data_IF_954643737137
#
_entry.id   IF_954643737137
#
_cell.length_a   1.000
_cell.length_b   1.000
_cell.length_c   1.000
_cell.angle_alpha   90.00
_cell.angle_beta   90.00
_cell.angle_gamma   90.00
#
_symmetry.space_group_name_H-M   'P 1'
#
loop_
_entity.id
_entity.type
_entity.pdbx_description
1 polymer ?
#
# COMPACT_ATOMS: atom_id res chain seq x y z
N UNK A 1 9.13 -8.91 -28.95
CA UNK A 1 8.60 -7.88 -28.47
C UNK A 1 7.34 -8.51 -27.75
N UNK A 2 6.84 -7.84 -26.85
CA UNK A 2 5.78 -8.49 -26.07
C UNK A 2 4.81 -7.40 -26.04
N UNK A 3 4.04 -7.49 -26.77
CA UNK A 3 3.08 -6.56 -27.07
C UNK A 3 1.31 -7.18 -26.62
N UNK A 4 0.63 -5.89 -26.06
CA UNK A 4 -0.93 -6.35 -25.53
C UNK A 4 -1.66 -5.77 -26.52
N UNK A 5 -3.03 -6.21 -27.02
CA UNK A 5 -4.03 -5.21 -27.41
C UNK A 5 -5.22 -5.42 -26.87
N UNK A 6 -5.66 -4.18 -26.20
CA UNK A 6 -7.15 -4.28 -25.39
C UNK A 6 -7.94 -4.03 -26.10
N UNK A 7 -9.31 -4.84 -26.04
CA UNK A 7 -10.67 -4.17 -26.58
C UNK A 7 -11.25 -3.06 -25.66
N UNK A 8 -11.31 -1.59 -25.99
CA UNK A 8 -11.64 -0.42 -25.04
C UNK A 8 -13.47 -0.93 -25.06
N UNK A 9 -14.04 0.00 -24.26
CA UNK A 9 -15.67 -0.01 -24.17
C UNK A 9 -15.75 1.84 -23.76
N UNK A 10 -16.85 2.30 -24.20
CA UNK A 10 -17.58 3.67 -24.13
C UNK A 10 -17.46 3.89 -22.82
N UNK A 11 -17.25 5.06 -22.39
CA UNK A 11 -17.49 5.49 -20.54
C UNK A 11 -18.84 6.88 -20.93
N UNK A 12 -19.94 6.38 -20.56
CA UNK A 12 -20.87 6.79 -20.11
C UNK A 12 -21.16 7.54 -19.82
N UNK A 13 -21.66 8.87 -19.97
CA UNK A 13 -21.85 10.33 -20.18
C UNK A 13 -22.32 10.73 -18.22
N UNK A 14 -23.06 10.17 -18.01
CA UNK A 14 -23.66 10.34 -16.88
C UNK A 14 -23.35 9.05 -15.80
N UNK A 15 -23.28 9.45 -14.20
CA UNK A 15 -22.38 8.48 -13.45
C UNK A 15 -23.12 8.71 -11.80
N UNK A 16 -23.76 7.38 -11.26
CA UNK A 16 -23.97 8.01 -10.13
C UNK A 16 -23.40 6.92 -9.03
N UNK A 17 -23.58 7.22 -7.71
CA UNK A 17 -22.79 6.06 -6.81
C UNK A 17 -23.75 6.21 -5.46
N UNK A 18 -23.89 5.40 -4.81
CA UNK A 18 -24.86 5.22 -3.27
C UNK A 18 -23.63 4.19 -2.15
N UNK A 19 -23.86 4.79 -1.41
CA UNK A 19 -23.25 3.81 0.07
C UNK A 19 -24.51 3.19 0.80
N UNK A 20 -25.26 2.09 0.73
CA UNK A 20 -26.41 1.23 1.46
C UNK A 20 -25.23 0.56 2.92
N UNK A 21 -25.90 1.17 4.03
CA UNK A 21 -25.36 -0.08 5.26
C UNK A 21 -26.42 -0.64 5.54
N UNK A 22 -26.31 -2.62 5.68
CA UNK A 22 -27.04 -3.49 5.93
C UNK A 22 -26.66 -3.41 7.50
N UNK A 23 -27.62 -4.20 8.11
CA UNK A 23 -27.80 -4.46 9.79
C UNK A 23 -26.67 -6.02 9.77
N UNK A 24 -26.66 -6.59 8.40
CA UNK A 24 -26.09 -7.81 8.65
C UNK A 24 -25.55 -8.30 7.21
N UNK A 25 -24.66 -9.26 7.00
CA UNK A 25 -23.61 -9.61 5.65
C UNK A 25 -24.93 -10.27 5.15
N UNK A 26 -25.81 -10.94 5.82
CA UNK A 26 -26.70 -11.97 4.89
C UNK A 26 -27.48 -11.09 4.18
N UNK A 27 -28.46 -9.58 4.55
CA UNK A 27 -29.15 -8.87 3.72
C UNK A 27 -28.44 -8.21 2.98
N UNK A 28 -26.94 -7.88 3.01
CA UNK A 28 -25.90 -7.21 2.14
C UNK A 28 -25.77 -8.28 0.89
N UNK A 29 -26.05 -9.44 0.72
CA UNK A 29 -25.23 -10.39 0.14
C UNK A 29 -26.58 -10.98 -0.66
N UNK A 30 -27.62 -10.51 -0.07
CA UNK A 30 -28.54 -11.37 -0.65
C UNK A 30 -29.18 -9.75 -1.76
N UNK A 31 -29.00 -8.70 -1.63
CA UNK A 31 -29.00 -7.65 -1.66
C UNK A 31 -28.28 -7.48 -3.37
N UNK A 32 -27.13 -7.50 -3.26
CA UNK A 32 -26.12 -8.40 -4.17
C UNK A 32 -26.39 -8.82 -5.32
N UNK A 33 -27.28 -10.24 -4.79
CA UNK A 33 -28.19 -11.32 -5.90
C UNK A 33 -29.56 -10.30 -6.29
N UNK A 34 -30.18 -9.96 -5.62
CA UNK A 34 -31.22 -9.29 -6.36
C UNK A 34 -31.02 -7.63 -7.46
N UNK A 35 -29.41 -6.93 -6.88
CA UNK A 35 -28.90 -6.15 -7.35
C UNK A 35 -28.47 -6.38 -8.61
N UNK A 36 -27.99 -7.90 -9.11
CA UNK A 36 -27.46 -8.20 -9.92
C UNK A 36 -27.88 -8.36 -10.81
N UNK A 37 -29.61 -8.38 -10.93
CA UNK A 37 -30.72 -8.31 -12.24
C UNK A 37 -31.32 -7.19 -12.99
N UNK A 38 -30.33 -6.10 -11.90
CA UNK A 38 -30.18 -5.00 -12.84
C UNK A 38 -29.44 -4.09 -13.62
N UNK A 39 -29.63 -2.68 -13.98
CA UNK A 39 -28.43 -2.06 -14.85
C UNK A 39 -27.60 -1.47 -13.90
N UNK A 40 -26.23 -2.26 -12.86
CA UNK A 40 -25.90 -1.88 -12.08
C UNK A 40 -23.95 -2.04 -12.99
N UNK A 41 -23.27 -1.30 -12.61
CA UNK A 41 -22.09 -1.55 -13.08
C UNK A 41 -20.65 -1.69 -11.95
N UNK A 42 -21.04 -1.68 -10.93
CA UNK A 42 -20.33 -2.29 -9.65
C UNK A 42 -21.39 -2.14 -8.16
N UNK A 43 -20.87 -3.41 -7.86
CA UNK A 43 -21.72 -3.53 -6.49
C UNK A 43 -20.17 -4.23 -5.53
N UNK A 44 -19.65 -3.55 -4.62
CA UNK A 44 -18.52 -3.14 -3.47
C UNK A 44 -18.72 -3.83 -2.31
N UNK A 45 -18.56 -4.64 -1.82
CA UNK A 45 -18.96 -5.37 0.16
C UNK A 45 -17.85 -4.97 0.75
N UNK A 46 -18.45 -4.51 1.76
CA UNK A 46 -17.36 -4.22 2.84
C UNK A 46 -18.20 -4.53 4.00
N UNK A 47 -17.38 -5.78 4.99
CA UNK A 47 -17.88 -6.12 6.03
C UNK A 47 -17.87 -5.41 7.53
N UNK A 48 -18.36 -5.44 8.66
CA UNK A 48 -18.56 -4.51 9.79
C UNK A 48 -17.02 -4.25 10.41
N UNK A 49 -16.29 -5.13 10.11
CA UNK A 49 -14.90 -5.14 10.89
C UNK A 49 -14.18 -4.41 9.39
N UNK A 50 -14.29 -4.48 8.17
CA UNK A 50 -13.69 -3.66 7.50
C UNK A 50 -13.93 -2.53 7.49
N UNK A 51 -15.13 -2.10 7.76
CA UNK A 51 -16.21 -0.41 7.95
C UNK A 51 -15.54 -0.02 9.49
N UNK A 52 -14.95 -0.79 10.40
CA UNK A 52 -14.37 -0.27 11.74
C UNK A 52 -13.07 0.14 11.42
N UNK A 53 -12.27 -0.78 10.48
CA UNK A 53 -11.34 -0.07 10.60
C UNK A 53 -11.18 0.81 9.51
N UNK A 54 -11.56 1.74 9.01
CA UNK A 54 -11.58 2.82 8.89
C UNK A 54 -12.76 4.19 8.79
N UNK A 55 -13.37 3.49 10.33
CA UNK A 55 -14.22 4.57 10.82
C UNK A 55 -13.86 6.34 10.80
N UNK A 56 -12.24 6.36 11.61
CA UNK A 56 -11.45 7.40 12.04
C UNK A 56 -11.08 8.19 10.96
N UNK A 57 -11.16 7.84 9.31
CA UNK A 57 -10.53 8.63 8.44
C UNK A 57 -11.10 9.24 8.00
N UNK A 58 -10.46 10.21 7.44
CA UNK A 58 -11.78 12.02 7.30
C UNK A 58 -11.99 11.54 5.62
N UNK A 59 -13.11 12.26 5.60
CA UNK A 59 -14.11 12.20 4.62
C UNK A 59 -15.50 10.87 4.49
N UNK A 60 -15.23 9.61 5.64
CA UNK A 60 -15.63 8.80 6.31
C UNK A 60 -17.27 9.39 6.74
N UNK A 61 -17.88 9.23 5.79
CA UNK A 61 -19.57 9.24 6.57
C UNK A 61 -19.90 8.80 8.12
N UNK A 62 -20.28 10.35 8.80
CA UNK A 62 -20.38 9.87 10.31
C UNK A 62 -21.05 8.86 11.05
N UNK A 63 -22.40 8.03 10.06
CA UNK A 63 -23.37 7.04 10.37
C UNK A 63 -22.29 6.15 10.30
N UNK A 64 -21.13 6.09 9.82
CA UNK A 64 -20.66 4.74 9.69
C UNK A 64 -19.02 4.83 11.13
N UNK A 65 -19.69 5.76 11.87
CA UNK A 65 -18.72 5.27 13.24
C UNK A 65 -19.67 5.04 14.26
N UNK A 66 -20.39 4.19 14.07
CA UNK A 66 -21.48 3.86 14.89
C UNK A 66 -21.91 2.68 14.87
N UNK A 67 -21.38 2.00 13.42
CA UNK A 67 -21.80 0.87 13.29
C UNK A 67 -21.30 -0.44 13.54
N UNK A 68 -21.19 -1.16 13.97
CA UNK A 68 -21.23 -2.58 14.49
C UNK A 68 -20.49 -3.57 13.13
N UNK A 69 -20.06 -4.39 14.14
CA UNK A 69 -19.48 -5.22 13.45
C UNK A 69 -19.96 -6.29 12.24
N UNK A 70 -21.17 -6.95 12.98
CA UNK A 70 -22.31 -7.17 12.26
C UNK A 70 -22.63 -6.95 10.72
N UNK A 71 -22.73 -5.56 10.92
CA UNK A 71 -23.18 -4.65 9.95
C UNK A 71 -22.24 -4.98 8.11
N UNK A 72 -22.96 -4.57 7.25
CA UNK A 72 -22.23 -4.27 5.85
C UNK A 72 -22.62 -3.40 5.23
N UNK A 73 -21.84 -2.66 4.68
CA UNK A 73 -21.68 -2.32 3.78
C UNK A 73 -21.90 -2.52 2.14
N UNK A 74 -22.39 -1.45 0.77
CA UNK A 74 -22.27 -2.25 -0.24
C UNK A 74 -22.17 -0.32 -0.87
N UNK A 75 -20.99 -0.56 -1.70
CA UNK A 75 -20.98 0.39 -2.27
C UNK A 75 -21.30 -0.05 -3.64
N UNK A 76 -22.14 1.15 -4.16
CA UNK A 76 -23.35 0.92 -5.48
C UNK A 76 -23.11 2.04 -6.77
N UNK A 77 -22.50 1.49 -7.92
CA UNK A 77 -22.36 2.54 -8.60
C UNK A 77 -23.09 2.36 -10.03
N UNK A 78 -23.83 2.76 -10.81
CA UNK A 78 -24.90 2.98 -12.32
C UNK A 78 -24.23 4.18 -12.97
N UNK A 79 -24.06 3.77 -14.34
CA UNK A 79 -24.33 4.62 -15.32
C UNK A 79 -25.45 4.86 -16.87
N UNK A 80 -25.23 5.67 -17.21
CA UNK A 80 -26.30 5.52 -18.40
C UNK A 80 -25.52 6.67 -18.97
N UNK A 81 -26.40 6.87 -20.50
CA UNK A 81 -25.97 7.71 -21.93
C UNK A 81 -27.16 8.94 -21.40
N UNK A 82 -27.48 9.06 -20.92
CA UNK A 82 -28.72 10.08 -20.20
C UNK A 82 -28.85 10.43 -18.70
N UNK A 83 -29.17 11.66 -18.78
CA UNK A 83 -29.30 11.92 -17.55
C UNK A 83 -30.70 11.26 -16.55
N UNK A 84 -31.83 11.12 -17.56
CA UNK A 84 -33.37 10.00 -17.40
C UNK A 84 -33.18 8.81 -17.17
N UNK A 85 -32.31 7.92 -17.95
CA UNK A 85 -32.21 6.42 -17.31
C UNK A 85 -31.34 6.72 -16.20
N UNK A 86 -30.13 7.11 -15.82
CA UNK A 86 -29.43 6.91 -14.66
C UNK A 86 -30.67 6.90 -13.47
N UNK A 87 -31.33 8.06 -13.63
CA UNK A 87 -32.35 8.15 -12.00
C UNK A 87 -33.27 8.03 -12.42
N UNK A 88 -33.86 6.77 -13.44
CA UNK A 88 -34.75 6.12 -12.96
C UNK A 88 -34.04 4.58 -13.37
N UNK A 89 -32.92 4.50 -13.38
CA UNK A 89 -31.76 3.40 -12.47
C UNK A 89 -31.46 3.32 -11.28
N UNK A 90 -30.91 4.60 -10.58
CA UNK A 90 -30.93 4.73 -8.92
C UNK A 90 -32.21 4.67 -8.19
N UNK A 91 -33.52 5.32 -8.63
CA UNK A 91 -34.89 5.01 -8.50
C UNK A 91 -35.10 2.98 -8.27
N UNK A 92 -34.67 2.41 -9.24
CA UNK A 92 -35.12 1.05 -9.36
C UNK A 92 -34.09 0.22 -8.12
N UNK A 93 -32.68 0.97 -8.34
CA UNK A 93 -31.58 0.10 -7.38
C UNK A 93 -31.64 0.37 -6.06
N UNK A 94 -32.72 1.73 -5.66
CA UNK A 94 -32.83 1.95 -3.81
C UNK A 94 -34.47 1.36 -3.74
N UNK A 95 -35.03 0.92 -4.73
CA UNK A 95 -36.12 0.43 -4.34
C UNK A 95 -35.92 -1.24 -3.84
N UNK A 96 -35.00 -1.79 -5.22
CA UNK A 96 -34.09 -3.30 -4.47
C UNK A 96 -33.43 -2.86 -3.26
N UNK A 97 -32.77 -2.32 -2.67
CA UNK A 97 -31.74 -1.80 -1.33
C UNK A 97 -32.73 -1.90 -0.20
N UNK A 98 -34.22 -0.89 -0.83
CA UNK A 98 -34.82 -0.84 0.51
C UNK A 98 -35.82 -1.70 0.95
N UNK A 99 -35.95 -2.97 0.50
CA UNK A 99 -36.38 -4.27 0.83
C UNK A 99 -35.80 -5.31 1.85
N UNK A 100 -34.55 -4.33 2.48
CA UNK A 100 -34.02 -5.25 3.25
C UNK A 100 -33.63 -4.38 4.25
N UNK A 101 -33.23 -5.21 5.69
CA UNK A 101 -32.76 -4.08 6.84
C UNK A 101 -31.09 -3.44 6.88
N UNK A 102 -31.99 -1.78 6.35
CA UNK A 102 -30.99 -0.98 6.54
C UNK A 102 -30.95 -0.05 8.12
N UNK A 103 -29.42 0.33 8.37
CA UNK A 103 -29.40 1.06 9.28
C UNK A 103 -28.79 2.42 8.69
N UNK A 104 -28.66 2.76 7.29
CA UNK A 104 -28.43 3.85 6.94
C UNK A 104 -27.84 3.50 5.35
N UNK A 105 -28.17 5.11 4.83
CA UNK A 105 -27.60 5.02 3.24
C UNK A 105 -27.19 6.53 3.02
N UNK A 106 -25.89 6.84 1.64
CA UNK A 106 -25.23 8.00 1.22
C UNK A 106 -26.32 7.58 0.19
N UNK A 107 -27.74 8.51 -0.06
CA UNK A 107 -28.05 8.36 -1.28
C UNK A 107 -27.53 8.65 -2.37
N UNK A 108 -28.25 8.26 -3.68
CA UNK A 108 -27.20 8.19 -5.09
C UNK A 108 -26.97 9.66 -5.43
N UNK A 109 -25.26 9.73 -5.48
CA UNK A 109 -24.81 11.30 -5.75
C UNK A 109 -24.41 11.00 -7.08
N UNK A 110 -24.39 12.36 -7.47
CA UNK A 110 -23.34 12.54 -9.16
C UNK A 110 -22.89 13.26 -9.03
N UNK A 111 -22.25 13.74 -7.92
CA UNK A 111 -21.06 14.84 -7.75
C UNK A 111 -19.81 14.05 -7.64
N UNK A 112 -18.61 14.94 -8.29
CA UNK A 112 -17.55 13.74 -8.65
C UNK A 112 -16.22 13.52 -7.39
N UNK A 113 -16.75 14.90 -6.32
CA UNK A 113 -15.84 14.85 -5.27
C UNK A 113 -16.20 13.72 -4.32
N UNK A 114 -17.88 13.51 -4.16
CA UNK A 114 -18.10 12.33 -3.24
C UNK A 114 -17.89 11.07 -3.49
N UNK A 115 -18.34 10.83 -4.72
CA UNK A 115 -18.24 9.79 -5.52
C UNK A 115 -16.40 9.37 -5.47
N UNK A 116 -15.57 10.20 -5.21
CA UNK A 116 -14.49 9.94 -5.62
C UNK A 116 -13.45 9.57 -4.28
N UNK A 117 -14.22 9.99 -3.00
CA UNK A 117 -14.74 9.95 -1.56
C UNK A 117 -15.01 8.09 -1.19
N UNK A 118 -15.99 8.36 -1.72
CA UNK A 118 -16.96 6.55 -1.13
C UNK A 118 -15.73 5.76 -2.10
N UNK A 119 -15.47 6.37 -3.09
CA UNK A 119 -14.44 5.18 -3.79
C UNK A 119 -12.86 4.96 -2.94
N UNK A 120 -12.58 6.40 -2.56
CA UNK A 120 -11.50 5.87 -1.60
C UNK A 120 -11.68 5.53 -0.68
N UNK A 121 -12.43 5.28 0.14
CA UNK A 121 -12.97 4.62 1.52
C UNK A 121 -13.07 2.99 1.05
N UNK A 122 -13.56 2.87 0.19
CA UNK A 122 -13.30 1.58 -0.41
C UNK A 122 -12.43 0.93 -0.64
N UNK A 123 -11.49 1.67 -1.24
CA UNK A 123 -9.60 1.74 -1.75
C UNK A 123 -8.34 1.62 -0.46
N UNK A 124 -9.11 1.90 0.52
CA UNK A 124 -8.14 2.45 2.10
C UNK A 124 -8.17 1.00 2.60
N UNK A 125 -9.07 -0.08 2.49
CA UNK A 125 -9.46 -1.45 2.93
C UNK A 125 -8.05 -1.83 3.46
N UNK A 126 -7.23 -2.47 2.48
CA UNK A 126 -6.14 -3.22 2.19
C UNK A 126 -4.93 -2.58 3.57
N UNK A 127 -4.57 -1.06 3.14
CA UNK A 127 -4.07 -0.09 3.96
C UNK A 127 -4.60 -0.40 5.23
N UNK A 128 -5.86 -0.66 5.62
CA UNK A 128 -6.08 -0.24 7.06
C UNK A 128 -5.87 -1.26 8.08
N UNK A 129 -5.46 -2.44 7.77
CA UNK A 129 -5.37 -3.90 8.40
C UNK A 129 -3.91 -3.81 7.79
N UNK A 130 -3.02 -3.56 7.12
CA UNK A 130 -1.51 -3.34 7.25
C UNK A 130 -1.18 -2.48 8.33
N UNK A 131 -2.08 -1.55 8.49
CA UNK A 131 -1.84 -0.32 9.51
C UNK A 131 -1.65 -1.34 11.12
N UNK A 132 -2.38 -1.64 11.27
CA UNK A 132 -3.09 -2.22 12.82
C UNK A 132 -2.56 -3.44 12.92
N UNK A 133 -1.51 -4.23 11.74
CA UNK A 133 -0.68 -5.28 12.25
C UNK A 133 -0.27 -5.66 13.46
N UNK A 134 -0.08 -6.30 14.38
CA UNK A 134 1.13 -6.84 15.23
C UNK A 134 2.56 -6.63 14.94
N UNK A 135 3.54 -6.49 15.33
CA UNK A 135 4.67 -6.52 14.95
C UNK A 135 4.89 -8.35 14.93
N UNK A 136 5.91 -8.25 13.60
CA UNK A 136 6.37 -9.39 13.16
C UNK A 136 5.06 -10.09 12.59
N UNK A 137 4.51 -9.95 12.41
CA UNK A 137 3.15 -10.59 11.49
C UNK A 137 2.75 -9.93 10.13
N UNK A 138 3.38 -11.13 8.98
CA UNK A 138 2.99 -10.72 7.47
C UNK A 138 1.31 -10.31 7.65
N UNK A 139 0.91 -9.68 6.55
CA UNK A 139 -0.62 -8.93 6.04
C UNK A 139 -0.86 -10.50 4.99
N UNK A 140 -1.66 -11.15 4.83
CA UNK A 140 -2.33 -12.16 4.11
C UNK A 140 -3.68 -11.81 3.73
N UNK A 141 -3.43 -11.58 2.34
CA UNK A 141 -4.81 -11.20 1.32
C UNK A 141 -4.75 -12.34 0.23
N UNK A 142 -6.37 -12.73 0.47
CA UNK A 142 -6.59 -13.71 -0.16
C UNK A 142 -8.05 -13.28 -1.35
N UNK A 143 -8.16 -14.11 -2.00
CA UNK A 143 -9.62 -13.66 -3.16
C UNK A 143 -10.23 -14.99 -3.50
N UNK A 144 -11.45 -15.06 -2.97
CA UNK A 144 -11.92 -16.14 -3.59
C UNK A 144 -13.51 -15.98 -3.99
N UNK A 145 -14.20 -16.35 -4.69
CA UNK A 145 -15.59 -15.94 -5.40
C UNK A 145 -16.30 -17.43 -4.95
N UNK A 146 -17.40 -16.44 -4.54
CA UNK A 146 -18.86 -17.94 -4.46
C UNK A 146 -19.77 -17.38 -5.56
N UNK A 147 -20.62 -18.24 -5.83
CA UNK A 147 -21.89 -18.30 -6.66
C UNK A 147 -22.91 -17.19 -6.12
N UNK A 148 -23.57 -16.02 -6.63
CA UNK A 148 -23.55 -15.23 -6.58
C UNK A 148 -24.93 -15.70 -5.19
N UNK A 149 -26.19 -16.39 -5.66
CA UNK A 149 -26.84 -17.67 -4.51
C UNK A 149 -26.43 -18.28 -3.59
N UNK A 150 -25.47 -18.49 -3.46
CA UNK A 150 -24.33 -18.89 -2.25
C UNK A 150 -23.97 -17.60 -1.13
N UNK A 151 -23.24 -16.28 -1.84
CA UNK A 151 -22.59 -15.15 -1.10
C UNK A 151 -23.18 -15.46 0.13
N UNK A 152 -24.50 -15.33 0.90
CA UNK A 152 -24.63 -14.73 1.63
C UNK A 152 -24.25 -15.96 2.75
N UNK A 153 -24.39 -17.42 2.66
CA UNK A 153 -23.93 -18.32 3.70
C UNK A 153 -22.06 -18.66 3.41
N UNK A 154 -21.92 -18.36 2.14
CA UNK A 154 -20.18 -18.33 2.14
C UNK A 154 -19.49 -17.49 3.10
N UNK A 155 -20.25 -16.30 2.30
CA UNK A 155 -19.45 -14.96 3.67
C UNK A 155 -19.82 -15.08 5.15
N UNK A 156 -20.85 -15.93 5.96
CA UNK A 156 -20.92 -15.62 6.83
C UNK A 156 -19.95 -17.21 7.44
N UNK A 157 -19.69 -18.15 6.99
CA UNK A 157 -19.36 -19.22 7.40
C UNK A 157 -17.36 -19.00 7.26
N UNK A 158 -17.29 -18.26 5.96
CA UNK A 158 -16.26 -17.65 6.05
C UNK A 158 -15.62 -16.88 6.95
N UNK A 159 -16.64 -15.94 7.94
CA UNK A 159 -16.45 -14.75 9.05
C UNK A 159 -16.22 -15.92 9.88
N UNK A 160 -17.01 -17.27 10.15
CA UNK A 160 -17.05 -17.83 11.67
C UNK A 160 -15.88 -18.48 11.20
N UNK A 161 -15.15 -19.18 10.29
CA UNK A 161 -13.36 -19.81 10.40
C UNK A 161 -12.53 -18.49 10.91
N UNK A 162 -12.84 -17.22 10.63
CA UNK A 162 -11.84 -16.12 10.99
C UNK A 162 -12.04 -16.02 12.83
N UNK A 163 -13.29 -16.51 13.27
CA UNK A 163 -13.63 -16.72 14.98
C UNK A 163 -13.00 -18.02 15.17
N UNK A 164 -13.03 -19.13 14.51
CA UNK A 164 -12.95 -20.03 15.40
C UNK A 164 -11.09 -19.97 15.36
N UNK A 165 -10.86 -19.60 14.42
CA UNK A 165 -9.25 -19.58 14.28
C UNK A 165 -8.10 -17.95 14.42
N UNK A 166 -9.76 -17.87 15.65
CA UNK A 166 -9.21 -16.01 16.26
C UNK A 166 -8.06 -15.00 15.47
N UNK A 167 -8.97 -14.84 14.24
CA UNK A 167 -8.02 -13.62 12.96
C UNK A 167 -9.31 -12.76 13.25
N UNK A 168 -9.69 -12.21 14.74
CA UNK A 168 -10.70 -11.01 15.15
C UNK A 168 -10.30 -10.07 13.95
N UNK A 169 -9.57 -9.52 14.13
CA UNK A 169 -8.99 -8.51 12.79
C UNK A 169 -9.05 -9.09 11.31
N UNK A 170 -9.78 -9.66 10.49
CA UNK A 170 -9.96 -10.00 9.44
C UNK A 170 -11.07 -9.23 8.84
N UNK A 171 -10.83 -9.18 8.16
CA UNK A 171 -11.80 -8.16 6.96
C UNK A 171 -12.14 -9.02 5.73
N UNK A 172 -13.33 -8.30 5.26
CA UNK A 172 -14.21 -8.73 4.06
C UNK A 172 -14.35 -7.78 3.01
N UNK A 173 -13.84 -7.87 2.14
CA UNK A 173 -14.30 -6.80 1.03
C UNK A 173 -14.38 -7.35 -0.88
N UNK A 174 -14.56 -6.81 -1.32
CA UNK A 174 -14.68 -6.87 -2.64
C UNK A 174 -15.91 -6.96 -3.61
N UNK A 175 -15.47 -7.29 -5.20
CA UNK A 175 -16.72 -7.37 -6.08
C UNK A 175 -17.57 -7.90 -6.23
N UNK A 176 -18.82 -7.90 -5.06
CA UNK A 176 -19.82 -8.41 -4.65
C UNK A 176 -20.42 -8.89 -5.86
N UNK A 177 -20.41 -8.04 -6.91
CA UNK A 177 -21.49 -8.12 -8.14
C UNK A 177 -21.01 -9.44 -8.97
N UNK A 178 -19.52 -9.89 -9.21
CA UNK A 178 -19.11 -10.79 -9.46
C UNK A 178 -18.73 -12.22 -8.35
N UNK A 179 -19.70 -12.14 -7.42
CA UNK A 179 -18.90 -12.94 -6.06
C UNK A 179 -17.87 -13.23 -5.47
N UNK A 180 -17.19 -12.30 -5.92
CA UNK A 180 -15.45 -11.88 -5.79
C UNK A 180 -15.19 -11.28 -4.51
N UNK A 181 -15.04 -11.98 -3.44
CA UNK A 181 -14.14 -11.54 -2.12
C UNK A 181 -13.05 -11.49 -1.42
N UNK A 182 -12.43 -10.39 -1.25
CA UNK A 182 -10.97 -10.35 -0.68
C UNK A 182 -11.63 -10.90 0.70
N UNK A 183 -10.14 -11.46 1.37
CA UNK A 183 -10.27 -10.89 2.30
C UNK A 183 -8.53 -11.27 3.21
N UNK A 184 -8.58 -10.14 4.07
CA UNK A 184 -7.28 -10.14 5.06
C UNK A 184 -7.34 -9.77 6.18
N UNK A 185 -6.09 -10.46 6.60
CA UNK A 185 -6.14 -11.14 8.02
C UNK A 185 -4.51 -10.99 8.12
N UNK A 186 -3.50 -10.87 9.61
CA UNK A 186 -2.47 -10.73 10.05
C UNK A 186 -2.01 -12.18 10.78
N UNK A 187 -1.00 -13.31 10.15
CA UNK A 187 -0.27 -14.40 10.26
C UNK A 187 1.31 -14.12 10.69
N UNK A 188 1.51 -14.34 11.73
CA UNK A 188 2.60 -14.44 12.11
C UNK A 188 3.20 -16.13 12.08
N UNK A 189 4.46 -16.36 11.56
CA UNK A 189 5.24 -17.31 10.90
C UNK A 189 6.63 -17.53 11.69
N UNK A 190 6.85 -17.01 13.17
CA UNK A 190 7.67 -17.39 13.79
C UNK A 190 7.65 -18.66 14.63
N UNK A 191 6.46 -19.32 15.08
CA UNK A 191 6.39 -19.95 15.47
C UNK A 191 5.77 -21.38 14.86
N UNK A 192 5.79 -23.05 15.45
CA UNK A 192 5.75 -24.04 14.61
C UNK A 192 3.56 -23.59 14.81
N UNK A 193 3.15 -23.38 16.11
CA UNK A 193 2.05 -23.31 16.14
C UNK A 193 1.09 -22.22 15.56
N UNK A 194 1.89 -21.14 14.89
CA UNK A 194 0.86 -20.18 14.10
C UNK A 194 1.26 -20.94 12.75
N UNK A 195 2.30 -21.45 12.60
CA UNK A 195 2.22 -22.00 11.12
C UNK A 195 1.39 -22.97 11.13
N UNK A 196 1.11 -23.57 11.63
CA UNK A 196 -0.73 -25.19 12.37
C UNK A 196 -1.63 -24.40 12.34
N UNK A 197 -1.94 -23.78 12.97
CA UNK A 197 -2.98 -22.37 12.84
C UNK A 197 -3.42 -22.28 11.11
N UNK A 198 -2.34 -21.52 10.68
CA UNK A 198 -2.19 -21.09 9.02
C UNK A 198 -2.52 -21.99 8.47
N UNK A 199 -1.89 -23.08 8.85
CA UNK A 199 -2.56 -24.28 7.31
C UNK A 199 -3.56 -25.20 7.94
N UNK A 200 -3.70 -24.94 8.74
CA UNK A 200 -5.60 -25.50 9.04
C UNK A 200 -6.16 -24.75 8.90
N UNK A 201 -6.18 -23.05 9.13
CA UNK A 201 -7.41 -22.36 8.57
C UNK A 201 -7.23 -22.25 6.88
N UNK A 202 -5.89 -22.34 6.21
CA UNK A 202 -5.88 -22.37 4.63
C UNK A 202 -6.60 -23.63 4.00
N UNK A 203 -6.65 -24.85 4.97
CA UNK A 203 -7.56 -26.38 4.28
C UNK A 203 -8.75 -25.77 4.67
N UNK A 204 -9.18 -25.62 5.92
CA UNK A 204 -11.05 -25.28 5.61
C UNK A 204 -11.49 -23.98 4.74
N UNK A 205 -10.80 -22.88 4.72
CA UNK A 205 -10.74 -22.29 3.46
C UNK A 205 -11.51 -23.00 2.08
N UNK A 206 -10.32 -23.29 1.87
CA UNK A 206 -10.14 -24.30 0.18
C UNK A 206 -11.44 -25.31 0.35
N UNK A 207 -11.40 -25.94 1.66
CA UNK A 207 -12.95 -26.95 1.17
C UNK A 207 -14.20 -26.35 1.39
N UNK A 208 -14.47 -25.50 2.12
CA UNK A 208 -15.29 -24.28 2.17
C UNK A 208 -15.69 -23.77 1.05
N UNK A 209 -14.66 -23.18 0.11
CA UNK A 209 -15.11 -22.65 -0.98
C UNK A 209 -15.27 -23.51 -1.88
N UNK A 210 -14.27 -24.33 -2.39
CA UNK A 210 -14.19 -25.14 -3.57
C UNK A 210 -15.04 -26.43 -3.77
N UNK A 211 -14.98 -27.56 -2.33
CA UNK A 211 -16.09 -28.57 -1.96
C UNK A 211 -17.12 -27.79 -2.04
N UNK A 212 -17.52 -27.22 -0.91
CA UNK A 212 -18.90 -26.97 0.07
C UNK A 212 -19.45 -25.98 -1.50
N UNK A 213 -19.32 -24.92 -1.31
CA UNK A 213 -19.36 -24.01 -2.38
C UNK A 213 -19.33 -23.93 -3.98
N UNK A 214 -18.60 -24.91 -4.11
CA UNK A 214 -18.31 -24.64 -5.86
C UNK A 214 -17.43 -23.44 -6.69
N UNK A 215 -17.40 -22.87 -5.25
CA UNK A 215 -16.65 -21.28 -5.69
C UNK A 215 -15.26 -21.64 -6.27
N UNK A 216 -14.47 -20.43 -6.29
CA UNK A 216 -13.53 -20.46 -6.94
C UNK A 216 -11.88 -20.02 -5.80
N UNK A 217 -11.59 -20.99 -5.56
CA UNK A 217 -10.12 -20.46 -4.88
C UNK A 217 -9.60 -19.24 -5.45
N UNK A 218 -9.35 -18.91 -6.93
CA UNK A 218 -8.85 -17.11 -7.33
C UNK A 218 -10.01 -16.71 -8.47
N UNK A 219 -10.34 -15.20 -8.11
CA UNK A 219 -10.88 -14.53 -9.01
C UNK A 219 -10.34 -13.89 -9.85
N UNK A 220 -8.93 -13.26 -9.24
CA UNK A 220 -8.55 -12.41 -9.37
C UNK A 220 -7.06 -11.93 -9.59
N UNK A 221 -6.56 -12.38 -8.08
CA UNK A 221 -5.27 -12.41 -7.58
C UNK A 221 -4.05 -13.55 -8.48
N UNK A 222 -4.66 -14.02 -8.99
CA UNK A 222 -3.67 -15.40 -9.31
C UNK A 222 -3.28 -16.06 -8.57
N UNK A 223 -2.79 -17.51 -8.85
CA UNK A 223 -2.93 -18.22 -7.60
C UNK A 223 -1.74 -18.45 -6.93
N UNK A 224 -0.60 -17.67 -7.43
CA UNK A 224 0.54 -17.72 -6.46
C UNK A 224 0.74 -19.15 -5.50
N UNK A 225 1.79 -19.02 -5.12
CA UNK A 225 2.76 -20.56 -4.28
C UNK A 225 1.69 -20.53 -3.51
N UNK A 226 1.17 -19.84 -2.66
CA UNK A 226 -0.29 -19.55 -1.55
C UNK A 226 -1.10 -20.86 -2.00
N UNK A 227 -2.22 -20.53 -2.84
CA UNK A 227 -3.06 -21.50 -3.35
C UNK A 227 -2.57 -22.62 -4.36
N UNK A 228 -1.40 -22.59 -4.91
CA UNK A 228 -1.17 -23.08 -5.60
C UNK A 228 -0.77 -25.26 -5.49
N UNK A 229 -0.92 -25.44 -4.30
CA UNK A 229 -1.94 -26.60 -3.29
C UNK A 229 -2.47 -26.97 -3.69
N UNK A 230 -3.65 -25.84 -4.12
CA UNK A 230 -4.80 -26.12 -2.91
C UNK A 230 -5.86 -26.21 -4.68
N UNK A 231 -4.97 -25.95 -6.22
CA UNK A 231 -5.46 -25.97 -7.44
C UNK A 231 -6.07 -27.01 -7.92
N UNK A 232 -5.75 -28.42 -7.61
CA UNK A 232 -6.38 -28.85 -8.43
C UNK A 232 -8.23 -30.07 -7.28
N UNK A 233 -7.78 -29.22 -5.80
CA UNK A 233 -9.19 -28.96 -5.59
C UNK A 233 -10.49 -28.73 -6.26
N UNK A 234 -10.06 -27.30 -7.13
CA UNK A 234 -10.87 -26.61 -7.27
C UNK A 234 -11.35 -26.91 -9.32
N UNK A 235 -10.32 -27.49 -9.68
CA UNK A 235 -10.48 -27.68 -11.49
C UNK A 235 -10.30 -29.31 -11.26
N UNK A 236 -10.58 -30.11 -10.43
CA UNK A 236 -10.46 -31.74 -10.19
C UNK A 236 -9.18 -31.89 -11.10
N UNK A 237 -8.97 -33.33 -10.85
CA UNK A 237 -7.99 -34.13 -11.63
C UNK A 237 -7.75 -34.18 -12.97
N UNK A 238 -8.47 -34.29 -13.83
CA UNK A 238 -8.37 -34.47 -15.64
C UNK A 238 -7.86 -32.95 -15.95
N UNK A 239 -8.84 -31.80 -15.45
CA UNK A 239 -7.99 -30.82 -15.58
C UNK A 239 -6.76 -30.00 -15.43
N UNK A 240 -6.41 -30.33 -13.56
CA UNK A 240 -5.57 -30.10 -13.45
C UNK A 240 -4.15 -31.15 -13.89
N UNK A 241 -4.65 -32.45 -14.49
CA UNK A 241 -3.29 -32.39 -15.36
C UNK A 241 -3.11 -32.62 -16.86
N UNK A 242 -4.08 -32.29 -17.08
CA UNK A 242 -4.05 -31.03 -18.67
C UNK A 242 -3.39 -30.05 -18.94
N UNK A 243 -3.19 -29.65 -17.58
CA UNK A 243 -2.62 -28.08 -17.29
C UNK A 243 -0.99 -27.82 -16.21
N UNK A 244 -0.82 -29.38 -16.54
CA UNK A 244 0.33 -30.24 -16.21
C UNK A 244 1.27 -30.06 -17.63
N UNK A 245 0.22 -30.95 -18.27
CA UNK A 245 0.99 -31.52 -19.42
C UNK A 245 1.38 -29.98 -20.30
N UNK A 246 0.44 -29.15 -20.42
CA UNK A 246 0.29 -27.61 -20.80
C UNK A 246 1.60 -27.62 -20.83
N UNK A 247 2.12 -27.34 -18.80
CA UNK A 247 3.27 -26.56 -18.78
C UNK A 247 4.64 -27.23 -19.17
N UNK A 248 4.28 -28.73 -19.18
CA UNK A 248 6.01 -29.58 -19.47
C UNK A 248 6.05 -28.93 -21.44
N UNK A 249 4.75 -29.32 -21.80
CA UNK A 249 5.10 -28.97 -23.35
C UNK A 249 5.80 -27.72 -23.72
N UNK A 250 5.38 -26.48 -22.82
CA UNK A 250 5.66 -24.80 -23.29
C UNK A 250 7.20 -24.83 -22.36
N UNK A 251 7.19 -25.24 -21.15
CA UNK A 251 8.79 -25.20 -20.16
C UNK A 251 9.27 -26.52 -20.08
N UNK A 252 9.88 -27.34 -20.84
CA UNK A 252 9.97 -28.41 -20.42
C UNK A 252 11.37 -28.60 -19.09
N UNK A 253 12.21 -27.96 -19.49
CA UNK A 253 13.53 -27.23 -18.40
C UNK A 253 12.60 -26.47 -16.99
N UNK A 254 11.49 -26.44 -16.61
CA UNK A 254 11.08 -25.88 -15.94
C UNK A 254 11.33 -24.25 -15.42
N UNK A 255 11.53 -23.72 -16.40
CA UNK A 255 12.49 -22.83 -16.14
C UNK A 255 11.59 -21.73 -15.77
N UNK A 256 10.66 -20.91 -15.93
CA UNK A 256 9.35 -20.17 -15.93
C UNK A 256 8.77 -20.27 -14.96
N UNK A 257 8.89 -19.91 -13.49
CA UNK A 257 8.62 -19.41 -12.41
C UNK A 257 7.89 -20.80 -11.66
N UNK A 258 8.46 -21.41 -11.57
CA UNK A 258 7.96 -23.18 -10.56
C UNK A 258 7.62 -23.14 -9.70
N UNK A 259 6.56 -23.74 -9.47
CA UNK A 259 5.59 -23.93 -8.12
C UNK A 259 4.83 -22.63 -7.87
N UNK A 260 4.74 -21.86 -8.75
CA UNK A 260 4.11 -20.58 -8.37
C UNK A 260 2.50 -20.56 -9.08
N UNK A 261 2.09 -21.48 -9.92
CA UNK A 261 0.53 -21.78 -10.49
C UNK A 261 0.15 -23.29 -10.13
N UNK A 262 1.41 -24.16 -10.76
CA UNK A 262 1.15 -25.41 -10.51
C UNK A 262 2.66 -26.04 -9.45
N UNK A 263 1.68 -26.55 -8.60
CA UNK A 263 2.95 -27.16 -7.51
C UNK A 263 2.26 -28.70 -7.08
N UNK A 264 3.74 -29.28 -7.39
CA UNK A 264 2.93 -31.18 -6.87
C UNK A 264 3.50 -30.72 -5.19
N UNK A 265 3.84 -30.05 -4.50
CA UNK A 265 4.00 -30.29 -2.73
C UNK A 265 3.08 -29.74 -2.30
N UNK A 266 2.21 -30.27 -1.71
CA UNK A 266 1.05 -29.98 -0.55
C UNK A 266 1.13 -29.33 0.30
N UNK A 267 2.23 -29.08 0.58
CA UNK A 267 3.00 -28.24 1.70
C UNK A 267 3.75 -27.11 1.24
N UNK A 268 3.90 -26.67 -0.42
CA UNK A 268 4.58 -25.57 -0.98
C UNK A 268 4.10 -24.21 0.48
N UNK A 269 3.05 -24.02 0.22
CA UNK A 269 2.30 -22.49 1.06
C UNK A 269 2.70 -22.29 2.10
N UNK A 270 3.20 -23.79 2.81
CA UNK A 270 4.36 -23.64 4.29
C UNK A 270 5.92 -22.77 4.42
N UNK A 271 6.35 -23.05 2.90
CA UNK A 271 7.90 -23.23 2.62
C UNK A 271 8.59 -21.87 2.44
N UNK A 272 9.10 -21.46 2.45
CA UNK A 272 9.94 -20.34 1.91
C UNK A 272 9.78 -19.12 2.45
N UNK A 273 8.75 -19.15 3.77
CA UNK A 273 7.71 -18.02 4.81
C UNK A 273 8.61 -16.67 4.94
N UNK A 274 8.31 -15.56 4.02
CA UNK A 274 9.41 -14.40 4.55
C UNK A 274 9.43 -13.96 5.74
N UNK A 275 9.88 -14.07 6.52
CA UNK A 275 10.11 -13.32 7.85
C UNK A 275 9.68 -12.05 8.43
N UNK A 276 9.13 -11.50 8.96
CA UNK A 276 8.75 -9.61 8.79
C UNK A 276 9.59 -9.35 10.84
N UNK A 277 10.97 -8.90 10.64
CA UNK A 277 11.42 -9.12 12.14
C UNK A 277 10.97 -7.69 12.18
N UNK A 278 11.06 -7.04 13.65
CA UNK A 278 10.58 -5.58 13.83
C UNK A 278 11.93 -5.12 13.95
N UNK A 279 11.86 -3.63 13.57
CA UNK A 279 13.39 -2.98 13.34
C UNK A 279 13.46 -1.74 14.08
N UNK A 280 12.77 -0.74 13.18
CA UNK A 280 12.49 0.14 13.45
C UNK A 280 11.09 0.89 13.13
N UNK A 281 10.35 1.56 14.19
CA UNK A 281 9.13 1.87 14.66
C UNK A 281 8.07 2.51 13.43
N UNK A 282 9.19 3.88 12.94
CA UNK A 282 8.70 4.38 11.79
C UNK A 282 8.31 3.66 10.21
N UNK A 283 8.92 2.10 10.20
CA UNK A 283 8.67 1.11 9.17
C UNK A 283 8.13 -0.10 9.07
N UNK A 284 7.77 -0.44 10.53
CA UNK A 284 7.49 -1.88 11.28
C UNK A 284 5.83 -1.65 10.60
N UNK A 285 5.28 -0.96 10.67
CA UNK A 285 3.42 -0.84 9.95
C UNK A 285 3.96 -1.28 8.13
N UNK A 286 4.77 -1.11 7.66
CA UNK A 286 5.52 -1.26 6.50
C UNK A 286 5.44 -2.65 5.60
N UNK A 287 3.94 -3.27 4.85
CA UNK A 287 3.08 -4.06 4.30
C UNK A 287 4.27 -4.30 3.18
N UNK A 288 4.88 -3.95 2.59
CA UNK A 288 5.93 -3.97 1.57
C UNK A 288 5.37 -4.11 -0.06
N UNK A 289 4.27 -3.25 -0.03
CA UNK A 289 3.36 -2.80 -0.76
C UNK A 289 4.33 -2.42 -1.87
N UNK A 290 5.00 -1.51 -2.22
CA UNK A 290 5.40 -0.96 -3.10
C UNK A 290 4.97 0.53 -3.56
N UNK A 291 3.40 0.47 -3.24
CA UNK A 291 3.00 1.85 -3.42
C UNK A 291 4.16 3.44 -3.24
N UNK A 292 5.07 3.29 -2.94
CA UNK A 292 5.70 4.65 -2.91
C UNK A 292 7.29 4.08 -3.59
N UNK A 293 7.74 3.36 -4.51
CA UNK A 293 8.71 3.36 -5.54
C UNK A 293 8.23 4.04 -6.65
N UNK A 294 7.01 4.40 -7.12
CA UNK A 294 7.08 5.19 -8.57
C UNK A 294 7.72 7.03 -8.16
N UNK A 295 7.64 7.49 -7.36
CA UNK A 295 7.78 8.88 -6.89
C UNK A 295 9.64 8.97 -5.67
N UNK A 296 9.67 8.25 -5.99
CA UNK A 296 11.39 8.12 -5.10
C UNK A 296 12.20 8.65 -5.89
N UNK A 297 13.16 9.90 -6.16
CA UNK A 297 13.83 9.93 -6.68
C UNK A 297 15.30 9.07 -7.28
N UNK A 298 15.33 8.32 -6.41
CA UNK A 298 16.27 7.18 -6.10
C UNK A 298 16.39 5.84 -6.84
N UNK A 299 14.85 5.83 -7.05
CA UNK A 299 14.33 4.42 -7.92
C UNK A 299 15.48 3.75 -8.95
N UNK A 300 15.80 4.73 -9.79
CA UNK A 300 16.55 4.24 -10.53
C UNK A 300 18.19 4.07 -10.84
N UNK A 301 18.77 5.10 -9.82
CA UNK A 301 20.18 4.99 -9.35
C UNK A 301 20.70 3.44 -8.70
N UNK A 302 19.43 3.68 -7.34
CA UNK A 302 19.85 2.61 -6.74
C UNK A 302 18.68 1.87 -6.03
N UNK A 303 18.18 1.40 -4.42
CA UNK A 303 16.91 1.22 -4.08
C UNK A 303 16.12 2.14 -3.83
N UNK A 304 14.18 1.54 -4.29
CA UNK A 304 13.27 2.29 -4.06
C UNK A 304 13.12 2.07 -2.37
N UNK A 305 12.26 3.25 -1.93
CA UNK A 305 12.17 2.74 -0.23
C UNK A 305 11.29 2.02 0.64
N UNK A 306 10.79 1.05 -0.38
CA UNK A 306 10.39 -0.60 -0.39
C UNK A 306 11.45 -1.28 -0.02
N UNK A 307 12.28 -1.42 -1.32
CA UNK A 307 13.73 -2.12 -1.59
C UNK A 307 14.71 -2.15 -0.02
N UNK A 308 14.50 -0.86 0.01
CA UNK A 308 15.44 0.01 1.35
C UNK A 308 14.76 -1.08 2.83
N UNK A 309 13.50 -0.75 3.12
CA UNK A 309 12.54 -1.11 4.33
C UNK A 309 12.82 -2.58 4.46
N UNK A 310 13.37 -3.41 3.04
CA UNK A 310 13.59 -4.99 2.73
C UNK A 310 14.44 -5.19 3.06
N UNK A 311 15.36 -4.75 2.71
CA UNK A 311 16.74 -4.88 3.23
C UNK A 311 17.79 -5.02 4.50
N UNK A 312 16.81 -3.56 4.93
CA UNK A 312 17.02 -2.83 6.45
C UNK A 312 16.45 -4.27 7.51
N UNK A 313 15.28 -4.94 7.07
CA UNK A 313 14.75 -5.98 7.50
C UNK A 313 15.80 -7.15 7.93
N UNK A 314 15.74 -7.80 6.21
CA UNK A 314 17.32 -8.73 6.27
C UNK A 314 17.89 -8.48 7.50
N UNK A 315 18.67 -7.32 7.19
CA UNK A 315 19.90 -6.68 8.08
C UNK A 315 20.13 -6.84 9.47
N UNK A 316 18.37 -6.52 9.67
CA UNK A 316 18.18 -6.82 11.18
C UNK A 316 17.93 -8.11 11.79
N UNK A 317 17.57 -8.68 10.60
CA UNK A 317 16.98 -10.33 10.75
C UNK A 317 18.17 -11.36 11.34
N UNK A 318 19.22 -10.56 10.53
CA UNK A 318 20.50 -11.55 10.02
C UNK A 318 21.51 -11.21 11.77
N UNK A 319 21.21 -9.80 12.35
CA UNK A 319 22.17 -9.31 13.49
C UNK A 319 21.41 -9.80 14.61
N UNK A 320 20.08 -10.35 14.80
CA UNK A 320 19.49 -10.57 15.67
C UNK A 320 20.09 -12.38 15.84
N UNK A 321 20.09 -12.99 14.80
CA UNK A 321 20.56 -14.63 14.56
C UNK A 321 22.30 -14.09 14.48
N UNK A 322 22.70 -13.20 14.93
CA UNK A 322 24.35 -12.89 15.04
C UNK A 322 24.95 -13.50 14.08
N UNK A 323 24.67 -13.21 12.34
CA UNK A 323 25.05 -13.89 11.30
C UNK A 323 25.05 -12.65 10.46
N UNK A 324 25.14 -11.63 10.58
CA UNK A 324 25.25 -10.46 9.36
C UNK A 324 26.41 -10.84 8.50
N UNK A 325 25.37 -10.99 6.88
CA UNK A 325 26.69 -10.85 5.83
C UNK A 325 27.57 -9.43 6.05
N UNK A 326 29.02 -9.41 6.08
CA UNK A 326 29.20 -8.06 5.82
C UNK A 326 29.23 -7.41 4.44
N UNK A 327 28.99 -8.05 3.00
CA UNK A 327 28.75 -7.64 1.96
C UNK A 327 27.36 -7.03 1.44
N UNK A 328 26.37 -7.88 2.47
CA UNK A 328 25.15 -7.38 2.64
C UNK A 328 25.14 -6.00 3.50
N UNK A 329 25.93 -5.73 4.79
CA UNK A 329 26.07 -4.59 4.99
C UNK A 329 26.81 -3.69 4.28
N UNK A 330 27.43 -3.42 3.73
CA UNK A 330 28.16 -2.58 2.72
C UNK A 330 27.80 -2.19 1.69
N UNK A 331 26.96 -3.48 1.05
CA UNK A 331 25.86 -2.97 0.13
C UNK A 331 24.80 -2.06 0.39
N UNK A 332 24.18 -2.49 1.57
CA UNK A 332 22.73 -1.34 2.11
C UNK A 332 23.86 -0.03 3.03
N UNK A 333 24.84 0.19 3.15
CA UNK A 333 25.60 1.53 3.57
C UNK A 333 25.33 2.32 2.13
N UNK A 334 25.83 1.83 1.21
CA UNK A 334 25.80 2.86 -0.42
C UNK A 334 24.24 3.06 -0.67
N UNK A 335 23.64 1.60 -1.17
CA UNK A 335 22.22 1.70 -1.60
C UNK A 335 21.25 2.11 -0.96
N UNK A 336 21.60 2.07 0.14
CA UNK A 336 20.07 1.94 1.32
C UNK A 336 20.40 3.40 2.07
N UNK A 337 21.96 3.60 2.17
CA UNK A 337 21.75 4.67 3.31
C UNK A 337 22.18 6.16 2.64
N UNK A 338 23.15 5.92 1.66
CA UNK A 338 23.90 7.34 1.09
C UNK A 338 23.07 7.67 -0.22
N UNK A 339 22.45 6.73 -0.84
CA UNK A 339 21.90 7.43 -1.86
C UNK A 339 20.89 7.87 -1.56
N UNK A 340 19.64 7.72 -0.50
CA UNK A 340 18.36 8.33 -0.07
C UNK A 340 18.98 9.98 -0.31
N UNK A 341 17.92 10.46 -0.96
CA UNK A 341 17.51 11.96 -0.58
C UNK A 341 17.33 12.50 0.54
N UNK A 342 16.26 11.70 1.31
CA UNK A 342 15.31 11.95 2.74
C UNK A 342 14.71 13.04 2.24
N UNK A 343 14.05 13.01 1.17
CA UNK A 343 12.78 14.15 0.70
C UNK A 343 11.87 14.02 1.03
N UNK A 344 11.21 12.49 2.04
CA UNK A 344 9.63 11.86 2.57
C UNK A 344 9.04 12.38 1.14
N UNK A 345 9.03 12.24 0.28
CA UNK A 345 8.15 12.06 -1.32
C UNK A 345 7.36 10.51 -1.06
N UNK A 346 7.73 9.59 -0.09
CA UNK A 346 7.26 8.34 -0.72
C UNK A 346 6.12 8.06 0.60
N UNK A 347 6.28 9.33 1.51
CA UNK A 347 4.89 9.12 2.87
C UNK A 347 4.29 9.47 2.01
N UNK A 348 3.99 10.66 0.98
CA UNK A 348 2.61 10.75 0.45
C UNK A 348 2.16 9.46 -0.76
N UNK A 349 2.46 9.13 -0.77
CA UNK A 349 2.02 7.46 -1.61
C UNK A 349 1.65 6.40 -0.82
N UNK A 350 2.31 6.37 0.25
CA UNK A 350 2.15 5.76 0.72
C UNK A 350 0.99 5.40 1.90
N UNK A 351 -0.27 4.39 1.72
CA UNK A 351 -1.39 4.47 2.24
C UNK A 351 -1.39 4.84 3.48
N UNK A 352 -0.56 4.39 4.23
CA UNK A 352 -0.06 4.38 5.99
C UNK A 352 0.32 5.60 6.18
N UNK A 353 0.89 6.25 5.06
CA UNK A 353 1.88 7.65 5.73
C UNK A 353 3.65 7.37 6.37
N UNK A 354 4.06 5.89 5.79
CA UNK A 354 5.64 5.65 6.11
C UNK A 354 6.41 6.56 5.23
N UNK A 355 7.71 7.48 5.95
CA UNK A 355 8.60 8.10 5.38
C UNK A 355 9.75 7.66 5.87
N UNK A 356 10.46 6.80 5.00
CA UNK A 356 11.47 6.33 4.74
C UNK A 356 12.59 7.04 4.70
N UNK A 357 12.63 8.63 4.55
CA UNK A 357 13.21 9.56 4.73
C UNK A 357 13.74 9.59 6.58
N UNK A 358 12.90 9.12 7.47
CA UNK A 358 12.93 9.52 8.53
C UNK A 358 13.74 8.59 9.22
N UNK A 359 13.70 6.75 8.57
CA UNK A 359 14.14 5.90 9.15
C UNK A 359 16.23 6.12 8.31
N UNK A 360 16.29 6.62 7.20
CA UNK A 360 17.66 6.78 6.79
C UNK A 360 18.09 7.83 7.84
N UNK A 361 17.25 9.12 8.03
CA UNK A 361 17.78 10.37 8.69
C UNK A 361 18.62 9.85 10.14
N UNK A 362 17.65 8.75 10.75
CA UNK A 362 17.99 8.25 11.68
C UNK A 362 19.59 6.91 12.13
N UNK A 363 19.52 6.40 10.70
CA UNK A 363 20.23 5.65 10.35
C UNK A 363 21.79 6.61 10.36
N UNK A 364 21.83 7.55 9.33
CA UNK A 364 22.53 8.63 9.49
C UNK A 364 23.08 9.39 10.44
N UNK A 365 22.35 9.91 11.77
CA UNK A 365 22.80 10.30 12.93
C UNK A 365 23.37 9.37 13.73
N UNK A 366 23.06 7.98 13.69
CA UNK A 366 23.59 7.08 14.56
C UNK A 366 25.02 6.64 14.49
N UNK A 367 25.65 7.18 12.76
CA UNK A 367 27.03 6.45 11.99
C UNK A 367 27.86 8.43 12.81
N UNK A 368 27.66 9.50 12.31
CA UNK A 368 28.42 10.17 12.54
C UNK A 368 28.08 11.88 13.32
N UNK A 369 28.42 11.86 14.58
CA UNK A 369 28.54 13.11 15.67
C UNK A 369 29.64 13.88 15.13
N UNK A 370 29.11 15.15 14.35
CA UNK A 370 29.80 16.10 13.82
C UNK A 370 30.08 17.18 14.53
N UNK A 371 30.91 17.80 15.48
CA UNK A 371 30.95 18.76 16.25
C UNK A 371 30.87 19.94 15.70
N UNK A 372 30.88 20.05 14.17
CA UNK A 372 30.71 21.19 13.30
C UNK A 372 29.52 21.72 12.78
N UNK A 373 28.78 20.25 12.58
CA UNK A 373 27.84 20.27 12.46
C UNK A 373 26.47 20.55 13.70
N UNK A 374 26.85 19.88 14.47
CA UNK A 374 26.21 20.44 15.70
C UNK A 374 26.46 21.50 16.66
N UNK A 375 27.28 22.09 15.94
CA UNK A 375 27.38 23.49 16.84
C UNK A 375 26.91 24.57 15.45
N UNK A 376 27.44 24.47 14.36
CA UNK A 376 26.73 25.02 13.65
C UNK A 376 25.11 25.11 13.46
N UNK A 377 24.24 23.93 13.86
CA UNK A 377 22.70 23.70 14.01
C UNK A 377 22.49 24.35 15.41
N UNK A 378 23.09 24.72 16.82
CA UNK A 378 22.80 24.57 17.43
C UNK A 378 22.63 26.56 17.58
N UNK A 379 24.01 27.07 16.44
CA UNK A 379 24.58 28.42 16.08
C UNK A 379 24.02 29.09 15.37
N UNK A 380 22.98 28.30 14.53
CA UNK A 380 22.63 29.17 13.01
C UNK A 380 22.82 30.39 12.55
N UNK A 381 22.42 31.45 13.70
CA UNK A 381 22.94 32.68 12.96
C UNK A 381 24.21 32.91 13.20
N UNK A 382 25.04 32.14 13.90
CA UNK A 382 26.59 32.75 14.16
C UNK A 382 27.05 32.10 12.95
N UNK A 383 27.00 30.54 12.60
CA UNK A 383 27.09 30.11 11.54
C UNK A 383 26.77 30.77 9.97
N UNK A 384 25.60 31.47 9.75
CA UNK A 384 25.38 32.07 8.65
C UNK A 384 25.94 33.49 8.98
N UNK A 385 26.24 33.95 9.62
CA UNK A 385 26.98 35.65 10.01
C UNK A 385 28.58 35.14 9.75
N UNK A 386 29.27 33.95 10.10
CA UNK A 386 30.40 33.68 9.83
C UNK A 386 30.35 33.79 8.43
N UNK A 387 29.52 32.72 7.60
CA UNK A 387 29.76 32.52 6.12
C UNK A 387 28.99 33.74 5.31
N UNK A 388 28.18 34.63 5.58
CA UNK A 388 28.07 36.00 5.30
C UNK A 388 29.47 36.79 5.26
N UNK A 389 30.32 36.88 6.36
CA UNK A 389 31.45 37.47 6.85
C UNK A 389 32.70 36.82 5.60
N UNK A 390 32.31 35.34 5.38
CA UNK A 390 33.47 35.19 4.56
C UNK A 390 33.55 35.39 3.00
N UNK A 391 32.14 34.85 2.33
CA UNK A 391 31.67 35.78 1.05
C UNK A 391 31.80 37.03 1.19
N UNK A 392 32.11 37.90 2.10
CA UNK A 392 32.03 39.54 1.79
C UNK A 392 33.98 39.44 1.89
N UNK A 393 34.64 38.83 2.45
CA UNK A 393 35.61 38.93 2.41
C UNK A 393 36.87 38.28 1.53
N UNK A 394 36.09 37.55 0.85
CA UNK A 394 36.12 37.18 -0.43
C UNK A 394 36.05 37.56 -1.43
N UNK A 395 35.53 38.54 -1.92
CA UNK A 395 35.04 39.67 -2.88
C UNK A 395 36.00 40.85 -2.70
N UNK A 396 36.46 41.41 -1.28
CA UNK A 396 37.46 41.71 -1.11
C UNK A 396 38.91 41.30 -1.53
N UNK A 397 39.02 40.06 -1.38
CA UNK A 397 40.69 39.27 -2.45
C UNK A 397 40.25 39.43 -2.98
N UNK A 398 38.68 39.17 -3.86
CA UNK A 398 38.87 38.81 -5.31
C UNK A 398 38.97 40.36 -6.25
N UNK A 399 39.05 41.34 -5.81
CA UNK A 399 39.06 42.80 -6.03
C UNK A 399 40.19 43.13 -5.60
N UNK A 400 41.14 42.79 -4.81
CA UNK A 400 42.59 43.49 -4.58
C UNK A 400 43.45 42.34 -5.24
N UNK A 401 43.36 41.24 -5.51
CA UNK A 401 44.72 40.02 -6.02
C UNK A 401 43.70 39.32 -7.09
N UNK A 402 42.49 39.26 -7.54
CA UNK A 402 42.13 38.79 -8.68
C UNK A 402 41.81 37.50 -8.34
N UNK A 403 40.16 37.34 -8.95
CA UNK A 403 39.19 36.67 -8.29
C UNK A 403 40.19 34.73 -8.99
N UNK A 404 40.34 34.91 -10.30
CA UNK A 404 40.97 33.60 -10.56
C UNK A 404 42.53 33.12 -9.64
N UNK A 405 43.25 34.43 -9.00
CA UNK A 405 44.78 33.92 -8.54
C UNK A 405 43.44 33.54 -7.16
N UNK A 406 42.59 33.82 -6.22
CA UNK A 406 42.18 33.45 -5.13
C UNK A 406 41.57 31.77 -5.34
N UNK A 407 41.01 31.53 -6.35
CA UNK A 407 40.38 30.67 -6.70
C UNK A 407 41.40 29.60 -6.75
N UNK A 408 42.92 29.76 -7.57
CA UNK A 408 43.81 28.74 -7.83
C UNK A 408 44.70 28.92 -6.51
N UNK A 409 45.08 30.35 -5.12
CA UNK A 409 45.19 29.49 -4.05
C UNK A 409 44.34 28.72 -3.24
N UNK A 410 42.76 28.62 -3.48
CA UNK A 410 42.14 28.22 -2.80
C UNK A 410 42.05 26.37 -2.84
N UNK A 411 42.40 26.72 -4.31
CA UNK A 411 42.17 25.07 -4.86
C UNK A 411 43.97 23.99 -4.07
N UNK A 412 44.92 25.11 -4.00
CA UNK A 412 46.15 24.66 -3.97
C UNK A 412 46.11 23.93 -2.18
N UNK A 413 45.49 24.90 -1.75
CA UNK A 413 45.11 24.78 0.17
C UNK A 413 44.59 23.73 0.09
N UNK A 414 43.17 23.26 -0.23
CA UNK A 414 41.96 22.37 -0.40
C UNK A 414 42.78 21.49 -0.05
N UNK A 415 43.55 21.11 -1.28
CA UNK A 415 44.05 19.44 -1.47
C UNK A 415 45.00 19.19 -0.16
N UNK A 416 45.98 19.67 0.59
CA UNK A 416 46.47 19.33 1.98
C UNK A 416 45.19 19.33 3.09
N UNK A 417 44.67 20.58 2.92
CA UNK A 417 44.02 21.01 4.33
C UNK A 417 42.49 21.00 4.12
N UNK A 418 41.57 20.16 2.95
CA UNK A 418 40.34 20.07 2.68
C UNK A 418 39.63 21.06 3.11
N UNK A 419 40.25 23.03 2.88
CA UNK A 419 39.52 23.85 3.22
C UNK A 419 38.66 24.20 2.03
N UNK A 420 37.53 24.98 2.12
CA UNK A 420 36.48 25.13 0.92
C UNK A 420 37.36 25.43 -0.40
N UNK A 421 36.94 25.47 -1.58
CA UNK A 421 37.31 26.28 -2.81
C UNK A 421 36.79 27.25 -3.07
N UNK A 422 37.05 28.62 -3.11
CA UNK A 422 36.68 29.52 -3.19
C UNK A 422 36.54 29.80 -4.71
N UNK A 423 35.50 29.43 -5.46
CA UNK A 423 35.40 29.76 -7.31
C UNK A 423 35.04 30.83 -7.28
N UNK A 424 35.86 31.14 -8.91
CA UNK A 424 35.58 32.91 -9.01
C UNK A 424 34.43 33.25 -9.25
N UNK A 425 33.62 32.50 -9.61
CA UNK A 425 31.63 32.43 -9.71
C UNK A 425 30.79 32.61 -8.25
N UNK A 426 31.68 32.54 -7.49
CA UNK A 426 30.87 32.65 -6.30
C UNK A 426 29.81 34.01 -6.18
N UNK A 427 28.85 33.94 -5.32
CA UNK A 427 27.88 34.77 -5.03
C UNK A 427 28.48 36.15 -3.79
N UNK A 428 27.84 37.42 -4.05
CA UNK A 428 28.38 38.24 -2.78
C UNK A 428 27.65 37.82 -1.84
N UNK A 429 27.67 37.97 -0.41
CA UNK A 429 27.13 37.73 0.94
C UNK A 429 25.51 38.90 0.63
N UNK A 430 24.58 37.36 0.58
CA UNK A 430 23.55 37.85 0.80
C UNK A 430 23.26 39.06 2.01
N UNK A 431 22.37 40.08 1.69
CA UNK A 431 21.91 40.97 3.20
C UNK A 431 21.31 40.00 4.02
N UNK A 432 21.45 40.31 5.31
CA UNK A 432 20.36 39.33 6.37
C UNK A 432 18.95 40.05 5.95
N UNK A 433 18.50 38.34 5.73
CA UNK A 433 16.72 38.52 5.68
C UNK A 433 15.98 39.35 7.02
N UNK A 434 15.90 40.20 7.44
CA UNK A 434 15.40 41.10 7.99
C UNK A 434 13.75 40.21 8.40
N UNK A 435 14.46 39.37 9.30
CA UNK A 435 12.65 38.36 9.70
C UNK A 435 11.61 39.53 10.12
N UNK A 436 10.90 40.33 9.47
CA UNK A 436 9.54 40.82 9.92
C UNK A 436 8.81 39.69 11.04
N UNK A 437 9.29 39.91 11.83
CA UNK A 437 8.19 38.86 12.81
C UNK A 437 6.76 38.49 12.36
N UNK A 438 6.64 37.87 11.45
CA UNK A 438 5.40 36.85 11.35
C UNK A 438 4.98 36.20 12.72
N UNK A 439 4.49 36.54 13.94
CA UNK A 439 3.69 35.51 14.65
C UNK A 439 2.87 34.78 13.64
N UNK A 440 3.07 34.04 13.00
CA UNK A 440 2.61 32.59 12.33
C UNK A 440 2.87 31.41 12.84
N UNK A 441 1.97 31.17 14.17
CA UNK A 441 1.95 29.88 14.93
C UNK A 441 2.24 29.00 13.61
N UNK A 442 3.25 27.84 14.03
CA UNK A 442 3.63 26.90 13.38
C UNK A 442 2.35 25.90 13.44
N UNK A 443 1.58 25.71 12.83
CA UNK A 443 0.87 24.91 12.85
C UNK A 443 1.16 25.09 11.20
N UNK A 444 1.84 24.68 10.78
CA UNK A 444 1.81 24.37 9.34
C UNK A 444 1.37 22.80 8.96
N UNK A 445 -0.25 22.77 9.13
CA UNK A 445 -1.52 21.52 8.23
C UNK A 445 -0.61 21.43 7.16
N UNK A 446 -0.12 20.53 6.69
CA UNK A 446 0.28 20.32 5.29
C UNK A 446 -1.20 19.39 5.01
N UNK A 447 -2.05 20.36 4.62
CA UNK A 447 -3.26 19.73 4.63
C UNK A 447 -3.27 20.44 3.24
N UNK A 448 -3.81 19.43 2.34
CA UNK A 448 -3.67 19.65 0.86
C UNK A 448 -2.54 19.01 -0.51
N UNK A 449 -2.40 17.86 -0.12
CA UNK A 449 -1.57 17.21 -1.34
C UNK A 449 -2.65 17.44 -2.67
N UNK A 450 -2.52 18.43 -3.32
CA UNK A 450 -3.13 18.18 -4.95
C UNK A 450 -2.67 17.08 -5.67
N UNK A 451 -3.24 15.80 -5.44
CA UNK A 451 -3.30 14.87 -6.13
C UNK A 451 -3.65 15.33 -8.05
N UNK A 452 -2.99 15.73 -8.42
CA UNK A 452 -3.25 15.33 -10.16
C UNK A 452 -3.30 13.72 -10.03
N UNK A 453 -4.54 13.66 -10.69
CA UNK A 453 -4.85 12.73 -11.52
C UNK A 453 -3.47 12.46 -12.98
N UNK A 454 -3.35 11.36 -13.03
CA UNK A 454 -4.32 10.17 -13.94
C UNK A 454 -3.66 8.79 -13.94
N UNK A 455 -4.71 8.31 -12.99
CA UNK A 455 -4.91 6.77 -13.58
C UNK A 455 -6.10 5.84 -13.60
N UNK A 456 -6.32 6.06 -14.55
CA UNK A 456 -7.61 5.34 -15.29
C UNK A 456 -6.86 3.89 -15.16
N UNK A 457 -8.03 2.60 -15.21
CA UNK A 457 -7.89 1.52 -15.39
C UNK A 457 -7.13 0.31 -14.83
N UNK A 458 -7.03 -0.34 -14.00
CA UNK A 458 -7.95 -1.94 -14.55
C UNK A 458 -8.79 -2.03 -13.68
N UNK A 459 -9.94 -2.28 -14.64
CA UNK A 459 -10.80 -3.10 -14.35
C UNK A 459 -10.73 -4.31 -14.18
#
# INVERSE_FOLDING_TARGET
MVDITYRTIDIKSHKAASLVVFSNIEDASLAVEALSKHSVDAVELMDGRALASIAEQEGVPEFLKQVDCEACALLIECSADSEQFLLETCATLDEVTSNFSLIGKQEFTQAPDLIATLWKTRKGLLPSVGAIRALSSSVIIEDVAFPIEKLANGVRELQSLFEQYHYNEAIIFGHALDGNLHFVFTQNFDTSAAIEQYRTFMEEVTELVAVKYQGSLKAEHGTGRNMAPFVELEWGKDAYRLMLEIKSLFDPLNLMNPGVIINTDSNAHLKDLKPMPATHSNVDPCMECGFCEPVCPSKTLSLSPRQRIVLYRELQGQQAKGAVDPELEKLFDYQGIETCAVTGLCESRCPISINTGTLIDSLRSKSKSNPIAKWSANNFDKATQIARWGLTANQWAGKAVGAKNIERLSRKLNKPLGTPVLISTLPPAAKQIESKTSQHQTRLSISQPVFLAPWAQTT
#
